data_IF_716683218419
#
_entry.id   IF_716683218419
#
_cell.length_a   1.000
_cell.length_b   1.000
_cell.length_c   1.000
_cell.angle_alpha   90.00
_cell.angle_beta   90.00
_cell.angle_gamma   90.00
#
_symmetry.space_group_name_H-M   'P 1'
#
loop_
_entity.id
_entity.type
_entity.pdbx_description
1 polymer ?
#
# COMPACT_ATOMS: atom_id res chain seq x y z
N UNK A 1 23.06 16.23 46.34
CA UNK A 1 23.83 15.65 45.47
C UNK A 1 24.22 16.33 44.33
N UNK A 2 25.26 16.52 43.59
CA UNK A 2 25.62 17.55 42.15
C UNK A 2 25.06 17.04 41.36
N UNK A 3 24.08 18.01 40.30
CA UNK A 3 23.77 17.44 39.26
C UNK A 3 24.54 17.76 37.83
N UNK A 4 25.35 16.97 37.15
CA UNK A 4 26.30 16.80 35.67
C UNK A 4 24.79 16.66 34.74
N UNK A 5 25.04 17.40 33.63
CA UNK A 5 24.07 18.00 32.72
C UNK A 5 25.00 17.45 31.82
N UNK A 6 24.05 16.01 30.98
CA UNK A 6 24.40 15.44 30.21
C UNK A 6 23.94 16.62 28.53
N UNK A 7 25.27 16.46 27.64
CA UNK A 7 25.07 17.73 26.51
C UNK A 7 25.09 16.08 25.19
N UNK A 8 23.76 16.26 24.71
CA UNK A 8 23.51 15.44 23.92
C UNK A 8 23.69 16.07 22.29
N UNK A 9 24.88 15.59 21.76
CA UNK A 9 25.24 16.28 20.66
C UNK A 9 24.85 15.36 19.50
N UNK A 10 23.71 15.85 18.71
CA UNK A 10 23.04 15.14 17.63
C UNK A 10 23.56 16.21 16.41
N UNK A 11 23.93 15.06 15.68
CA UNK A 11 24.61 15.75 13.75
C UNK A 11 23.34 15.46 13.93
N UNK A 12 23.53 16.48 12.36
CA UNK A 12 21.97 16.76 11.49
C UNK A 12 21.83 15.50 10.61
N UNK A 13 21.17 14.69 10.91
CA UNK A 13 21.29 13.40 9.85
C UNK A 13 20.22 14.27 8.48
N UNK A 14 21.61 13.79 7.68
CA UNK A 14 21.50 14.09 6.27
C UNK A 14 19.80 13.16 5.66
N UNK A 15 19.17 14.47 5.56
CA UNK A 15 17.87 14.14 5.15
C UNK A 15 18.16 13.32 3.34
N UNK A 16 18.21 11.63 3.04
CA UNK A 16 17.83 11.89 1.79
C UNK A 16 17.06 12.21 0.83
N UNK A 17 17.42 12.25 -0.32
CA UNK A 17 16.27 13.06 -1.07
C UNK A 17 14.79 12.67 -1.35
N UNK A 18 13.91 12.53 -0.79
CA UNK A 18 12.75 12.31 -0.98
C UNK A 18 12.80 11.83 -2.78
N UNK A 19 12.82 10.83 -3.32
CA UNK A 19 12.42 10.37 -4.56
C UNK A 19 10.56 11.03 -4.99
N UNK A 20 10.11 11.81 -5.74
CA UNK A 20 9.70 12.29 -6.35
C UNK A 20 9.06 11.08 -7.58
N UNK A 21 8.13 10.44 -7.30
CA UNK A 21 7.80 9.49 -7.75
C UNK A 21 6.42 10.03 -8.65
N UNK A 22 6.74 10.51 -9.69
CA UNK A 22 5.76 11.02 -10.89
C UNK A 22 4.38 9.94 -10.95
N UNK A 23 2.99 11.00 -10.87
CA UNK A 23 1.56 9.95 -10.71
C UNK A 23 1.36 9.30 -12.00
N UNK A 24 1.83 10.30 -13.48
CA UNK A 24 1.47 9.46 -14.83
C UNK A 24 1.94 7.92 -14.72
N UNK A 25 2.58 7.00 -13.71
CA UNK A 25 3.67 5.84 -13.71
C UNK A 25 2.50 5.02 -12.55
N UNK A 26 1.76 5.73 -11.98
CA UNK A 26 0.88 5.02 -10.59
C UNK A 26 -0.05 4.11 -11.11
N UNK A 27 -0.84 5.06 -12.33
CA UNK A 27 -2.33 4.60 -12.44
C UNK A 27 -1.87 2.76 -12.99
N UNK A 28 -1.42 2.81 -14.10
CA UNK A 28 -1.20 1.63 -14.68
C UNK A 28 -0.68 0.47 -13.99
N UNK A 29 0.11 0.64 -13.07
CA UNK A 29 0.76 -0.40 -12.16
C UNK A 29 -0.56 -0.53 -11.34
N UNK A 30 -0.96 0.23 -10.97
CA UNK A 30 -2.77 -0.19 -10.08
C UNK A 30 -3.23 -0.90 -10.23
N UNK A 31 -3.70 -0.69 -11.75
CA UNK A 31 -4.66 -1.64 -12.59
C UNK A 31 -4.07 -2.81 -12.61
N UNK A 32 -2.57 -3.42 -12.86
CA UNK A 32 -2.04 -4.12 -13.06
C UNK A 32 -2.04 -5.57 -11.40
N UNK A 33 -2.07 -4.91 -10.65
CA UNK A 33 -1.80 -5.18 -9.21
C UNK A 33 -3.14 -5.36 -8.54
N UNK A 34 -4.43 -4.64 -9.03
CA UNK A 34 -5.74 -5.03 -8.94
C UNK A 34 -6.01 -6.53 -9.77
N UNK A 35 -5.69 -6.63 -11.12
CA UNK A 35 -5.97 -7.71 -11.85
C UNK A 35 -5.46 -8.61 -11.32
N UNK A 36 -4.07 -8.79 -10.79
CA UNK A 36 -3.08 -9.99 -10.11
C UNK A 36 -3.57 -10.49 -8.67
N UNK A 37 -4.28 -9.15 -7.92
CA UNK A 37 -5.06 -9.75 -6.70
C UNK A 37 -6.51 -10.07 -6.62
N UNK A 38 -7.20 -10.07 -7.60
CA UNK A 38 -8.25 -11.08 -8.40
C UNK A 38 -8.13 -11.96 -8.62
N UNK A 39 -6.85 -12.21 -9.72
CA UNK A 39 -6.95 -14.20 -9.56
C UNK A 39 -6.79 -14.50 -7.94
N UNK A 40 -5.55 -14.00 -7.49
CA UNK A 40 -5.15 -14.66 -5.88
C UNK A 40 -6.56 -14.40 -5.30
N UNK A 41 -7.41 -13.55 -5.24
CA UNK A 41 -8.73 -13.57 -4.24
C UNK A 41 -9.54 -14.85 -4.89
N UNK A 42 -9.51 -14.95 -5.65
CA UNK A 42 -10.14 -15.81 -7.02
C UNK A 42 -9.53 -17.72 -6.19
N UNK A 43 -8.11 -17.70 -6.27
CA UNK A 43 -7.34 -18.94 -6.16
C UNK A 43 -7.44 -19.29 -4.37
N UNK A 44 -7.43 -17.97 -3.49
CA UNK A 44 -7.21 -19.02 -2.44
C UNK A 44 -8.61 -18.79 -2.09
N UNK A 45 -9.53 -18.51 -2.61
CA UNK A 45 -11.38 -18.80 -2.13
C UNK A 45 -11.77 -20.00 -2.45
N UNK A 46 -10.51 -20.77 -3.28
CA UNK A 46 -10.76 -22.02 -3.96
C UNK A 46 -10.25 -22.81 -2.95
N UNK A 47 -8.64 -22.16 -2.36
CA UNK A 47 -8.34 -22.99 -1.50
C UNK A 47 -8.80 -23.20 0.11
N UNK A 48 -9.71 -22.17 0.43
CA UNK A 48 -10.33 -22.05 1.70
C UNK A 48 -11.32 -23.18 1.97
N UNK A 49 -12.01 -23.05 0.73
CA UNK A 49 -13.26 -24.22 0.33
C UNK A 49 -12.94 -25.25 0.34
N UNK A 50 -11.53 -25.74 0.19
CA UNK A 50 -11.14 -27.24 0.14
C UNK A 50 -10.58 -27.46 1.40
N UNK A 51 -9.45 -26.67 1.94
CA UNK A 51 -8.68 -27.09 3.13
C UNK A 51 -9.46 -26.80 4.25
N UNK A 52 -10.72 -25.16 4.90
CA UNK A 52 -10.79 -25.75 6.14
C UNK A 52 -9.68 -24.59 6.24
N UNK A 53 -8.54 -24.27 6.07
CA UNK A 53 -7.11 -24.03 6.90
C UNK A 53 -7.61 -22.31 7.32
N UNK A 54 -7.44 -21.98 8.59
CA UNK A 54 -7.32 -20.89 9.32
C UNK A 54 -6.09 -19.95 8.25
N UNK A 55 -5.49 -20.69 8.34
CA UNK A 55 -4.35 -19.88 7.74
C UNK A 55 -4.71 -19.59 5.76
N UNK A 56 -5.24 -20.56 5.29
CA UNK A 56 -5.51 -20.37 3.89
C UNK A 56 -6.69 -18.97 3.90
N UNK A 57 -7.52 -18.75 5.25
CA UNK A 57 -8.50 -18.02 5.19
C UNK A 57 -7.93 -16.50 5.12
N UNK A 58 -7.28 -16.45 6.20
CA UNK A 58 -6.22 -15.14 6.62
C UNK A 58 -5.69 -14.61 5.22
N UNK A 59 -5.45 -15.68 4.81
CA UNK A 59 -4.66 -15.06 3.27
C UNK A 59 -5.84 -14.74 2.11
N UNK A 60 -6.70 -15.26 2.29
CA UNK A 60 -7.64 -14.98 1.53
C UNK A 60 -8.41 -13.47 2.36
N UNK A 61 -8.34 -13.53 2.91
CA UNK A 61 -9.25 -12.43 3.56
C UNK A 61 -8.00 -10.96 3.84
N UNK A 62 -6.58 -11.27 3.47
CA UNK A 62 -5.56 -10.23 3.26
C UNK A 62 -6.03 -9.95 1.93
N UNK A 63 -6.04 -10.80 0.94
CA UNK A 63 -5.84 -10.49 -0.16
C UNK A 63 -7.45 -9.84 -0.87
N UNK A 64 -8.19 -9.89 -0.07
CA UNK A 64 -9.46 -9.01 -0.36
C UNK A 64 -9.43 -7.80 0.56
N UNK A 65 -9.11 -7.61 1.72
CA UNK A 65 -8.73 -6.09 2.20
C UNK A 65 -7.38 -5.09 1.11
N UNK A 66 -6.58 -6.13 1.22
CA UNK A 66 -5.52 -5.31 -0.21
C UNK A 66 -6.32 -4.64 -1.48
N UNK A 67 -7.22 -5.52 -2.12
CA UNK A 67 -7.80 -5.72 -3.27
C UNK A 67 -9.02 -4.10 -3.09
N UNK A 68 -9.63 -4.12 -1.87
CA UNK A 68 -10.28 -2.73 -1.63
C UNK A 68 -9.29 -1.85 -0.87
N UNK A 69 -8.73 -1.85 -0.79
CA UNK A 69 -8.01 -0.73 -0.27
C UNK A 69 -7.12 -0.28 -1.25
N UNK A 70 -6.35 -1.26 -2.26
CA UNK A 70 -6.28 -0.67 -3.96
C UNK A 70 -7.18 -0.07 -4.75
N UNK A 71 -8.26 -0.57 -4.83
CA UNK A 71 -9.24 0.24 -5.50
C UNK A 71 -9.58 1.69 -4.95
N UNK A 72 -9.66 1.76 -4.03
CA UNK A 72 -9.76 3.34 -3.03
C UNK A 72 -9.09 4.08 -3.35
N UNK A 73 -7.80 3.50 -3.42
CA UNK A 73 -6.46 4.28 -3.44
C UNK A 73 -6.51 5.13 -5.04
N UNK A 74 -6.82 3.78 -6.04
CA UNK A 74 -7.01 4.04 -7.51
C UNK A 74 -8.06 5.19 -7.69
N UNK A 75 -8.78 5.01 -7.36
CA UNK A 75 -10.35 5.65 -7.44
C UNK A 75 -9.91 6.80 -6.93
N UNK A 76 -9.36 7.67 -6.02
CA UNK A 76 -8.78 8.54 -5.23
C UNK A 76 -7.77 9.05 -6.35
N UNK A 77 -6.86 8.80 -7.03
CA UNK A 77 -6.13 9.09 -8.22
C UNK A 77 -5.82 9.72 -8.97
N UNK A 78 -7.50 8.65 -9.79
CA UNK A 78 -8.27 9.34 -10.60
C UNK A 78 -9.10 10.05 -10.55
N UNK A 79 -9.47 10.69 -9.78
CA UNK A 79 -10.34 11.84 -8.71
C UNK A 79 -9.08 13.18 -9.51
N UNK A 80 -7.73 13.24 -8.89
CA UNK A 80 -7.08 13.88 -8.84
C UNK A 80 -7.11 14.36 -10.02
N UNK A 81 -6.58 13.39 -10.61
CA UNK A 81 -6.18 13.59 -11.84
C UNK A 81 -7.27 13.93 -12.86
N UNK A 82 -8.80 13.83 -12.51
CA UNK A 82 -9.52 14.64 -13.63
C UNK A 82 -9.78 15.73 -12.48
N UNK A 83 -9.66 15.82 -11.73
CA UNK A 83 -9.38 17.83 -11.08
C UNK A 83 -8.31 18.33 -11.93
N UNK A 84 -7.04 17.74 -11.85
CA UNK A 84 -6.23 18.46 -12.96
C UNK A 84 -5.94 19.07 -13.79
N UNK A 85 -7.09 18.08 -15.00
CA UNK A 85 -7.21 18.19 -15.90
C UNK A 85 -8.38 19.32 -16.97
N UNK A 86 -8.93 19.42 -15.39
CA UNK A 86 -10.35 20.27 -15.31
C UNK A 86 -9.85 21.83 -15.55
N UNK A 87 -8.68 22.11 -15.02
CA UNK A 87 -7.82 23.28 -14.19
C UNK A 87 -6.99 23.64 -15.76
#
# INVERSE_FOLDING_TARGET
>A
MKQHPLAIRTSPLRNPPARSVHPSVEVPRLLSDLERLDERVSLLSRRVRRSGELRDFSRWALACASRWFLRRSLDAQLHQLAMTAAD
#
